data_IF_760641292786
#
_entry.id   IF_760641292786
#
_cell.length_a   1.000
_cell.length_b   1.000
_cell.length_c   1.000
_cell.angle_alpha   90.00
_cell.angle_beta   90.00
_cell.angle_gamma   90.00
#
_symmetry.space_group_name_H-M   'P 1'
#
loop_
_entity.id
_entity.type
_entity.pdbx_description
1 polymer ?
#
# COMPACT_ATOMS: atom_id res chain seq x y z
N UNK A 1 10.53 8.06 1.47
CA UNK A 1 10.36 6.69 1.58
C UNK A 1 9.54 6.10 2.54
N UNK A 2 8.02 5.90 2.20
CA UNK A 2 6.87 6.27 3.13
C UNK A 2 5.84 5.12 2.71
N UNK A 3 5.96 4.06 3.89
CA UNK A 3 4.79 2.50 3.42
C UNK A 3 5.48 1.53 3.63
N UNK A 4 4.73 0.60 4.13
CA UNK A 4 5.25 -0.63 4.73
C UNK A 4 5.43 -1.95 3.59
N UNK A 5 4.76 -1.56 2.33
CA UNK A 5 4.62 -2.19 1.14
C UNK A 5 6.54 -2.02 0.33
N UNK A 6 6.88 -0.55 0.50
CA UNK A 6 8.18 -0.55 0.20
C UNK A 6 9.15 -1.18 0.78
N UNK A 7 9.06 -1.00 2.81
CA UNK A 7 9.80 -1.50 3.51
C UNK A 7 10.01 -3.23 3.21
N UNK A 8 8.52 -4.15 2.97
CA UNK A 8 8.43 -5.23 2.33
C UNK A 8 9.45 -5.60 1.24
N UNK A 9 9.60 -4.64 0.33
CA UNK A 9 9.99 -5.13 -1.13
C UNK A 9 11.65 -4.85 -0.90
N UNK A 10 12.02 -3.97 0.13
CA UNK A 10 13.43 -3.54 0.18
C UNK A 10 13.95 -5.32 1.25
N UNK A 11 13.16 -5.76 1.74
CA UNK A 11 13.01 -6.76 3.10
C UNK A 11 13.58 -8.01 2.03
N UNK A 12 12.60 -8.38 1.02
CA UNK A 12 12.72 -9.26 -0.13
C UNK A 12 14.25 -9.10 -0.85
N UNK A 13 13.90 -8.29 -1.54
CA UNK A 13 15.01 -7.71 -1.94
C UNK A 13 16.68 -8.14 -1.53
N UNK A 14 16.42 -7.70 -0.57
CA UNK A 14 17.71 -8.00 0.58
C UNK A 14 18.17 -9.20 0.96
N UNK A 15 16.48 -9.91 0.96
CA UNK A 15 16.72 -11.47 1.45
C UNK A 15 17.15 -12.29 -0.23
N UNK A 16 16.94 -11.82 -1.10
CA UNK A 16 17.39 -12.70 -2.06
C UNK A 16 18.60 -12.16 -2.71
N UNK A 17 19.12 -11.36 -2.47
CA UNK A 17 20.83 -11.13 -2.48
C UNK A 17 21.92 -12.04 -1.39
N UNK A 18 21.31 -11.68 -0.20
CA UNK A 18 22.31 -11.98 0.41
C UNK A 18 21.43 -13.11 1.33
N UNK A 19 20.21 -12.83 1.68
CA UNK A 19 19.61 -13.52 2.70
C UNK A 19 19.14 -15.08 2.64
N UNK A 20 18.84 -15.78 1.35
CA UNK A 20 18.29 -16.56 0.56
C UNK A 20 19.02 -17.97 0.92
N UNK A 21 20.10 -18.30 1.09
CA UNK A 21 21.08 -19.62 1.54
C UNK A 21 21.03 -19.83 3.36
N UNK A 22 20.85 -18.86 3.85
CA UNK A 22 20.99 -19.27 5.69
C UNK A 22 20.01 -18.65 5.65
N UNK A 23 19.72 -19.04 7.37
CA UNK A 23 18.66 -18.43 8.15
C UNK A 23 19.37 -17.55 9.06
N UNK A 24 20.71 -17.37 8.96
CA UNK A 24 21.87 -16.27 9.87
C UNK A 24 21.25 -15.19 9.72
N UNK A 25 21.41 -14.76 8.28
CA UNK A 25 20.53 -13.53 7.85
C UNK A 25 19.55 -13.01 8.50
N UNK A 26 17.97 -13.78 8.34
CA UNK A 26 17.01 -13.79 8.78
C UNK A 26 16.97 -13.75 10.24
N UNK A 27 17.81 -14.45 10.90
CA UNK A 27 17.70 -13.94 12.60
C UNK A 27 18.53 -13.21 12.74
N UNK A 28 19.60 -12.32 12.14
CA UNK A 28 20.25 -10.97 12.75
C UNK A 28 19.21 -9.77 12.45
N UNK A 29 18.46 -9.82 11.70
CA UNK A 29 17.47 -8.99 11.17
C UNK A 29 16.27 -8.89 12.10
N UNK A 30 16.02 -9.98 12.63
CA UNK A 30 15.06 -10.72 13.23
C UNK A 30 13.50 -10.76 12.12
N UNK A 31 13.99 -11.67 11.20
CA UNK A 31 12.90 -11.77 10.10
C UNK A 31 12.45 -13.25 9.86
N UNK A 32 11.55 -13.86 9.51
CA UNK A 32 11.30 -15.21 9.36
C UNK A 32 11.55 -16.17 8.28
N UNK A 33 12.96 -16.53 8.25
CA UNK A 33 13.03 -17.69 6.98
C UNK A 33 12.32 -18.23 6.08
N UNK A 34 10.91 -18.97 7.23
CA UNK A 34 10.47 -19.95 6.28
C UNK A 34 9.42 -18.99 5.66
N UNK A 35 8.82 -17.78 6.33
CA UNK A 35 8.46 -17.04 5.22
C UNK A 35 8.30 -16.34 4.40
N UNK A 36 10.06 -15.89 4.45
CA UNK A 36 10.50 -15.63 3.19
C UNK A 36 10.93 -16.70 2.20
N UNK A 37 11.01 -17.73 2.76
CA UNK A 37 11.60 -18.92 1.82
C UNK A 37 10.10 -19.36 0.93
N UNK A 38 8.42 -19.08 1.39
CA UNK A 38 7.58 -19.40 1.22
C UNK A 38 7.07 -17.90 0.22
N UNK A 39 7.53 -16.81 0.89
CA UNK A 39 6.90 -15.69 -0.35
C UNK A 39 7.94 -15.56 -2.12
N UNK A 40 9.00 -16.66 -1.78
CA UNK A 40 9.62 -16.84 -3.00
C UNK A 40 9.11 -17.84 -4.09
N UNK A 41 8.70 -18.62 -3.39
CA UNK A 41 7.70 -20.29 -3.79
C UNK A 41 6.58 -19.39 -4.56
N UNK A 42 6.02 -18.49 -3.80
CA UNK A 42 4.14 -18.04 -4.55
C UNK A 42 4.79 -16.47 -5.45
N UNK A 43 5.75 -16.15 -5.30
CA UNK A 43 5.91 -15.35 -6.77
C UNK A 43 6.40 -15.94 -7.45
N UNK A 44 7.44 -17.04 -7.33
CA UNK A 44 7.36 -18.27 -8.66
C UNK A 44 6.13 -18.74 -9.25
N UNK A 45 5.35 -18.71 -8.50
CA UNK A 45 4.13 -19.62 -8.89
C UNK A 45 3.16 -18.68 -9.89
N UNK A 46 3.23 -17.22 -9.02
CA UNK A 46 2.41 -16.37 -10.23
C UNK A 46 3.21 -15.93 -11.52
N UNK A 47 4.24 -15.66 -11.22
CA UNK A 47 5.35 -15.92 -12.69
C UNK A 47 5.11 -16.74 -13.51
N UNK A 48 4.97 -18.07 -13.09
CA UNK A 48 4.96 -18.92 -13.90
C UNK A 48 3.06 -18.85 -14.82
N UNK A 49 2.38 -18.56 -13.87
CA UNK A 49 0.82 -18.24 -14.57
C UNK A 49 0.93 -17.25 -15.22
N UNK A 50 1.55 -15.79 -15.20
CA UNK A 50 1.90 -14.62 -16.10
C UNK A 50 2.29 -14.91 -17.03
N UNK A 51 3.60 -16.28 -17.32
CA UNK A 51 4.02 -16.89 -18.41
C UNK A 51 3.02 -17.55 -19.04
N UNK A 52 1.86 -18.70 -18.81
CA UNK A 52 0.72 -19.32 -19.28
C UNK A 52 -0.08 -18.10 -19.69
N UNK A 53 -0.42 -17.28 -19.27
CA UNK A 53 -1.53 -16.16 -19.93
C UNK A 53 -0.45 -15.53 -20.74
N UNK A 54 0.39 -15.32 -21.34
CA UNK A 54 1.14 -14.41 -21.84
C UNK A 54 1.24 -12.75 -21.74
N UNK A 55 1.49 -12.78 -20.66
CA UNK A 55 1.65 -11.33 -19.93
C UNK A 55 2.86 -11.40 -19.63
N UNK A 56 3.29 -10.38 -20.56
CA UNK A 56 5.09 -9.68 -19.72
C UNK A 56 5.39 -9.65 -19.20
N UNK A 57 6.60 -10.48 -18.08
CA UNK A 57 7.05 -10.16 -17.09
C UNK A 57 7.94 -8.94 -17.08
N UNK A 58 7.86 -7.78 -16.23
CA UNK A 58 8.29 -6.46 -16.48
C UNK A 58 8.70 -6.17 -14.80
N UNK A 59 9.99 -5.44 -14.96
CA UNK A 59 10.04 -5.07 -13.52
C UNK A 59 11.08 -3.61 -13.70
N UNK A 60 10.32 -2.70 -12.87
CA UNK A 60 10.80 -1.31 -12.42
C UNK A 60 11.40 -1.10 -11.16
N UNK A 61 12.67 -0.39 -11.17
CA UNK A 61 13.57 -0.04 -9.45
C UNK A 61 12.80 1.00 -9.31
N UNK A 62 11.85 2.23 -10.28
CA UNK A 62 11.16 2.96 -9.89
C UNK A 62 10.18 2.62 -8.55
N UNK A 63 10.44 3.21 -7.51
CA UNK A 63 9.58 3.42 -6.50
C UNK A 63 7.89 4.26 -6.80
N UNK A 64 7.97 5.18 -7.38
CA UNK A 64 6.84 5.62 -7.82
C UNK A 64 5.63 4.47 -8.93
N UNK A 65 6.71 3.64 -9.38
CA UNK A 65 5.44 2.82 -11.17
C UNK A 65 5.40 1.53 -9.55
N UNK A 66 5.86 1.59 -8.43
CA UNK A 66 5.25 0.32 -7.15
C UNK A 66 4.56 1.14 -7.02
N UNK A 67 4.53 2.44 -6.33
CA UNK A 67 3.09 2.86 -5.62
C UNK A 67 1.56 3.13 -6.46
N UNK A 68 2.01 3.44 -7.91
CA UNK A 68 0.93 3.63 -8.91
C UNK A 68 0.43 2.18 -9.23
N UNK A 69 1.39 1.30 -8.72
CA UNK A 69 0.83 -0.29 -9.36
C UNK A 69 -0.52 -1.07 -7.98
N UNK A 70 -0.02 -0.44 -6.93
CA UNK A 70 -0.57 -0.62 -5.50
C UNK A 70 -1.98 0.29 -5.76
N UNK A 71 -1.50 1.47 -5.94
CA UNK A 71 -3.23 2.27 -6.05
C UNK A 71 -3.96 1.71 -7.34
N UNK A 72 -3.64 1.18 -8.23
CA UNK A 72 -4.56 0.30 -8.80
C UNK A 72 -5.15 -0.99 -8.82
N UNK A 73 -4.66 -1.78 -7.79
CA UNK A 73 -5.05 -2.94 -6.84
C UNK A 73 -5.97 -2.36 -5.41
N UNK A 74 -5.82 -1.06 -5.09
CA UNK A 74 -6.09 -0.56 -3.69
C UNK A 74 -6.93 0.69 -3.82
N UNK A 75 -7.23 0.81 -4.36
CA UNK A 75 -7.45 2.22 -4.98
C UNK A 75 -9.05 2.46 -4.14
N UNK A 76 -9.69 1.30 -3.33
CA UNK A 76 -11.09 1.56 -2.92
C UNK A 76 -10.53 1.35 -1.00
N UNK A 77 -9.39 1.20 -0.86
CA UNK A 77 -8.54 0.99 0.62
C UNK A 77 -8.10 2.25 0.41
N UNK A 78 -8.87 3.36 0.91
CA UNK A 78 -8.04 4.55 0.78
C UNK A 78 -8.38 5.04 2.06
N UNK A 79 -7.64 6.00 2.59
CA UNK A 79 -8.28 6.52 3.65
C UNK A 79 -7.05 8.27 3.96
N UNK A 80 -7.46 9.23 4.44
CA UNK A 80 -7.26 10.53 4.59
C UNK A 80 -7.05 10.94 5.84
N UNK A 81 -5.67 11.39 6.50
CA UNK A 81 -5.37 11.71 7.62
C UNK A 81 -6.19 13.02 7.99
N UNK A 82 -6.21 12.75 9.14
CA UNK A 82 -6.68 13.74 10.09
C UNK A 82 -5.57 14.55 10.91
N UNK A 83 -6.38 15.91 11.73
CA UNK A 83 -5.41 17.01 12.33
C UNK A 83 -5.46 16.29 13.76
N UNK A 84 -6.58 15.12 14.63
CA UNK A 84 -5.85 14.93 15.45
C UNK A 84 -5.39 13.28 15.50
N UNK A 85 -4.55 12.96 14.08
CA UNK A 85 -3.77 11.83 13.72
C UNK A 85 -4.71 10.23 13.66
N UNK A 86 -6.03 10.77 13.19
CA UNK A 86 -6.78 9.41 13.17
C UNK A 86 -6.31 9.31 11.41
N UNK A 87 -7.23 8.64 10.94
CA UNK A 87 -7.89 8.07 9.42
C UNK A 87 -8.97 8.31 9.38
N UNK A 88 -9.61 8.45 8.37
CA UNK A 88 -11.14 9.14 7.75
C UNK A 88 -11.09 7.63 6.64
N UNK A 89 -11.49 6.93 6.40
CA UNK A 89 -12.09 5.47 5.03
C UNK A 89 -12.83 6.92 4.01
N UNK A 90 -12.33 6.48 2.88
CA UNK A 90 -12.76 7.17 2.15
C UNK A 90 -14.11 6.80 1.31
N UNK A 91 -14.64 5.23 1.46
CA UNK A 91 -15.47 5.08 1.24
C UNK A 91 -16.81 5.09 1.68
N UNK A 92 -16.32 5.53 3.14
CA UNK A 92 -17.28 5.06 3.74
C UNK A 92 -17.25 6.63 5.30
N UNK A 93 -16.54 6.68 5.25
CA UNK A 93 -16.17 7.85 6.42
C UNK A 93 -15.77 7.22 8.10
N UNK A 94 -15.28 5.69 7.83
CA UNK A 94 -14.94 4.98 9.74
C UNK A 94 -14.09 5.95 10.01
N UNK A 95 -13.70 5.92 11.38
CA UNK A 95 -12.60 6.41 11.91
C UNK A 95 -11.67 5.29 11.99
N UNK A 96 -10.78 5.24 11.74
CA UNK A 96 -9.41 4.14 11.25
C UNK A 96 -8.10 4.70 12.00
N UNK A 97 -6.97 3.68 12.22
CA UNK A 97 -6.18 3.93 13.38
C UNK A 97 -5.20 3.12 12.27
N UNK A 98 -3.47 3.62 12.54
CA UNK A 98 -2.53 2.91 12.39
C UNK A 98 -2.08 1.64 13.07
N UNK A 99 -2.24 0.47 12.78
CA UNK A 99 -1.05 -0.46 13.69
C UNK A 99 -0.01 -0.47 13.73
N UNK A 100 0.06 -0.32 15.36
CA UNK A 100 1.34 -0.17 15.74
C UNK A 100 2.78 -0.84 15.36
N UNK A 101 2.19 -1.99 14.68
CA UNK A 101 3.45 -2.36 13.67
C UNK A 101 4.06 -1.72 12.63
N UNK A 102 2.90 -0.78 12.06
CA UNK A 102 3.63 -0.47 10.68
C UNK A 102 4.69 0.51 10.75
N UNK A 103 5.48 0.79 9.61
CA UNK A 103 6.52 2.31 9.69
C UNK A 103 5.63 3.44 9.37
N UNK A 104 4.48 3.63 9.50
CA UNK A 104 3.67 5.03 9.44
C UNK A 104 2.97 5.24 10.95
N UNK A 105 3.41 4.18 12.06
CA UNK A 105 2.68 4.46 13.12
C UNK A 105 3.42 5.78 13.53
N UNK A 106 2.69 6.89 13.87
CA UNK A 106 3.58 8.13 14.53
C UNK A 106 3.60 9.41 13.34
N UNK A 107 3.91 8.86 12.12
CA UNK A 107 3.98 9.88 10.74
C UNK A 107 3.05 10.16 10.38
N UNK A 108 2.63 11.57 9.96
CA UNK A 108 2.15 12.35 9.77
C UNK A 108 2.49 11.80 7.88
N UNK A 109 1.30 11.19 6.87
CA UNK A 109 1.83 11.46 5.73
C UNK A 109 2.00 12.68 4.26
N UNK A 110 2.80 13.19 4.13
CA UNK A 110 3.17 14.37 3.32
C UNK A 110 1.91 14.65 2.59
N UNK A 111 1.22 13.66 1.90
CA UNK A 111 0.38 13.94 0.76
C UNK A 111 -1.24 14.24 1.93
N UNK A 112 -1.27 13.61 2.57
CA UNK A 112 -2.57 13.40 3.99
C UNK A 112 -3.00 12.10 3.12
N UNK A 113 -2.79 11.41 2.08
CA UNK A 113 -3.15 10.21 1.78
C UNK A 113 -2.28 9.08 2.18
N UNK A 114 -2.86 8.26 2.51
CA UNK A 114 -2.87 6.31 2.18
C UNK A 114 -3.93 5.49 1.48
N UNK A 115 -3.24 4.44 0.80
CA UNK A 115 -3.80 2.97 0.78
C UNK A 115 -3.51 2.42 1.79
N UNK A 116 -4.13 0.99 1.58
CA UNK A 116 -4.40 0.18 3.06
C UNK A 116 -4.43 -1.35 2.65
N UNK A 117 -3.40 -2.51 2.60
CA UNK A 117 -4.10 -3.56 2.43
C UNK A 117 -5.17 -4.37 3.40
N UNK A 118 -5.29 -3.98 4.69
CA UNK A 118 -6.47 -4.68 5.50
C UNK A 118 -6.53 -3.68 6.44
N UNK A 119 -8.16 -4.17 6.93
CA UNK A 119 -8.40 -4.02 8.62
C UNK A 119 -8.89 -4.48 9.38
N UNK A 120 -8.09 -4.34 10.66
CA UNK A 120 -8.63 -5.24 11.87
C UNK A 120 -8.67 -4.80 12.81
N UNK A 121 -10.34 -5.68 13.42
CA UNK A 121 -11.43 -4.92 13.68
C UNK A 121 -11.03 -5.80 15.59
N UNK A 122 -10.50 -4.83 16.27
CA UNK A 122 -10.74 -5.23 17.60
C UNK A 122 -11.26 -4.91 18.50
N UNK A 123 -10.76 -3.62 19.57
CA UNK A 123 -11.32 -2.22 20.50
C UNK A 123 -11.29 -1.65 19.51
N UNK A 124 -10.33 -0.84 18.38
CA UNK A 124 -10.41 -0.31 17.54
C UNK A 124 -10.20 -0.87 16.06
N UNK A 125 -10.69 0.19 14.83
CA UNK A 125 -10.26 -0.29 13.87
C UNK A 125 -8.72 -0.27 13.15
N UNK A 126 -7.98 -0.88 12.91
CA UNK A 126 -6.45 -0.38 12.98
C UNK A 126 -6.72 -0.74 11.52
N UNK A 127 -5.77 -0.09 10.81
CA UNK A 127 -5.39 -0.15 9.56
C UNK A 127 -3.62 -0.69 8.99
N UNK A 128 -3.45 -1.51 8.36
CA UNK A 128 -2.26 -2.38 8.29
C UNK A 128 -1.73 -2.44 7.05
N UNK A 129 -0.31 -2.50 6.66
CA UNK A 129 -0.19 -2.22 5.27
C UNK A 129 -0.03 -1.32 4.25
N UNK A 130 0.44 0.22 5.07
CA UNK A 130 0.06 1.71 4.66
C UNK A 130 0.75 2.14 3.58
N UNK A 131 0.73 2.68 2.43
CA UNK A 131 1.69 3.40 1.44
C UNK A 131 1.07 4.49 1.38
N UNK A 132 2.14 5.80 1.40
CA UNK A 132 1.57 6.90 1.02
C UNK A 132 0.88 7.65 -0.47
N UNK A 133 0.39 7.94 -0.85
CA UNK A 133 0.29 8.48 -2.19
C UNK A 133 -0.46 9.71 -2.83
N UNK A 134 -0.58 9.95 -3.74
CA UNK A 134 -0.79 11.49 -4.57
C UNK A 134 -2.28 10.76 -5.16
N UNK A 135 -3.57 12.14 -4.28
CA UNK A 135 -4.48 11.95 -4.79
C UNK A 135 -4.44 12.05 -6.38
N UNK A 136 -4.30 12.73 -6.77
CA UNK A 136 -4.40 12.62 -8.22
C UNK A 136 -4.17 11.41 -8.74
N UNK A 137 -3.41 10.75 -8.86
CA UNK A 137 -3.15 9.28 -9.16
C UNK A 137 -4.80 8.31 -9.27
N UNK A 138 -5.40 9.07 -8.32
CA UNK A 138 -6.38 8.01 -7.62
C UNK A 138 -7.42 8.68 -9.20
N UNK A 139 -7.59 9.69 -9.67
CA UNK A 139 -8.06 9.99 -11.08
C UNK A 139 -7.30 9.48 -12.31
N UNK A 140 -6.28 9.28 -12.18
CA UNK A 140 -5.37 8.54 -13.27
C UNK A 140 -5.98 7.37 -13.45
N UNK A 141 -5.46 6.36 -12.33
CA UNK A 141 -5.90 4.68 -12.44
C UNK A 141 -6.97 4.41 -12.17
N UNK A 142 -7.64 5.25 -11.79
CA UNK A 142 -8.90 4.46 -11.29
C UNK A 142 -10.36 5.89 -11.48
N UNK A 143 -10.09 6.24 -12.30
CA UNK A 143 -11.37 7.46 -12.88
C UNK A 143 -12.77 6.84 -13.34
N UNK A 144 -12.79 5.63 -12.60
CA UNK A 144 -14.32 4.75 -13.27
C UNK A 144 -14.65 4.96 -11.71
N UNK A 145 -13.82 4.89 -10.58
CA UNK A 145 -14.08 5.01 -9.19
C UNK A 145 -14.33 6.90 -8.58
N UNK A 146 -13.26 7.11 -9.19
CA UNK A 146 -12.83 8.28 -8.62
C UNK A 146 -13.27 9.87 -9.42
N UNK A 147 -13.95 10.55 -9.49
CA UNK A 147 -14.18 11.91 -10.39
C UNK A 147 -13.93 13.25 -9.47
N UNK A 148 -13.14 14.05 -10.46
CA UNK A 148 -12.81 15.39 -9.92
C UNK A 148 -14.41 16.45 -9.36
N UNK A 149 -14.72 16.41 -8.68
CA UNK A 149 -16.24 17.30 -8.50
C UNK A 149 -15.40 18.84 -8.31
N UNK A 150 -16.12 19.36 -9.96
CA UNK A 150 -15.79 20.01 -10.03
C UNK A 150 -16.60 21.53 -9.17
N UNK A 151 -15.71 22.58 -8.28
CA UNK A 151 -16.61 23.41 -7.99
C UNK A 151 -17.17 24.72 -7.93
N UNK A 152 -17.77 24.02 -9.26
CA UNK A 152 -18.00 25.35 -10.22
C UNK A 152 -20.14 25.47 -10.28
N UNK A 153 -19.97 24.14 -9.79
CA UNK A 153 -21.55 23.50 -9.80
C UNK A 153 -22.39 24.13 -8.38
N UNK A 154 -22.01 25.19 -7.56
CA UNK A 154 -22.43 25.47 -6.05
C UNK A 154 -23.03 26.91 -6.03
N UNK A 155 -22.91 27.52 -7.25
CA UNK A 155 -23.35 29.10 -6.89
C UNK A 155 -24.29 29.38 -7.45
N UNK A 156 -25.21 28.42 -8.02
CA UNK A 156 -26.60 28.94 -8.97
C UNK A 156 -28.05 27.98 -8.14
N UNK A 157 -28.53 28.44 -7.14
CA UNK A 157 -29.45 28.02 -6.30
C UNK A 157 -30.08 28.89 -5.02
N UNK A 158 -30.14 29.56 -5.11
CA UNK A 158 -30.69 30.55 -4.45
C UNK A 158 -31.55 31.52 -4.71
N UNK A 159 -32.69 31.28 -5.08
CA UNK A 159 -34.00 31.77 -5.02
C UNK A 159 -35.14 31.12 -4.63
#
# INVERSE_FOLDING_TARGET
MEGDHLTYLNVYNAFLKVGKSTAKWCQRYRLNFKALSRVISIRNQLGQYLKKFGIKLVSSEDQLMVRKALVSGYFRNLARFNLDGSYSSVRDGTILHVHPSSVMFNRKPETGWVIFHEVMETKKRFIRDLTVIEPDWLTELAGHYYQVLDKKARVDGSK
#
